data_IF_593639982432
#
_entry.id   IF_593639982432
#
_cell.length_a   1.000
_cell.length_b   1.000
_cell.length_c   1.000
_cell.angle_alpha   90.00
_cell.angle_beta   90.00
_cell.angle_gamma   90.00
#
_symmetry.space_group_name_H-M   'P 1'
#
loop_
_entity.id
_entity.type
_entity.pdbx_description
1 polymer ?
#
# COMPACT_ATOMS: atom_id res chain seq x y z
N UNK A 1 -16.75 6.47 17.96
CA UNK A 1 -15.81 6.18 17.43
C UNK A 1 -14.96 5.01 16.70
N UNK A 2 -14.97 5.34 15.53
CA UNK A 2 -14.35 4.06 14.65
C UNK A 2 -12.74 3.64 14.69
N UNK A 3 -12.67 2.12 15.45
CA UNK A 3 -11.01 2.10 16.05
C UNK A 3 -10.33 2.16 14.61
N UNK A 4 -9.30 2.64 14.32
CA UNK A 4 -8.15 2.15 13.11
C UNK A 4 -7.91 0.62 12.83
N UNK A 5 -8.21 -0.43 13.99
CA UNK A 5 -8.44 -1.68 13.73
C UNK A 5 -9.21 -2.14 12.89
N UNK A 6 -10.61 -1.81 13.38
CA UNK A 6 -11.87 -2.16 12.36
C UNK A 6 -11.36 -1.32 10.64
N UNK A 7 -10.86 -0.11 10.99
CA UNK A 7 -10.73 0.40 9.58
C UNK A 7 -10.02 -0.36 8.85
N UNK A 8 -8.43 -0.78 8.98
CA UNK A 8 -7.60 -1.74 8.79
C UNK A 8 -8.11 -2.60 8.27
N UNK A 9 -8.94 -3.20 8.93
CA UNK A 9 -9.87 -4.59 8.39
C UNK A 9 -10.98 -4.24 7.29
N UNK A 10 -11.20 -3.44 7.29
CA UNK A 10 -12.35 -3.06 6.69
C UNK A 10 -11.51 -2.56 5.15
N UNK A 11 -10.15 -2.24 5.18
CA UNK A 11 -9.31 -1.53 3.84
C UNK A 11 -9.15 -3.15 3.21
N UNK A 12 -8.14 -3.51 4.08
CA UNK A 12 -7.97 -5.39 3.65
C UNK A 12 -9.29 -5.80 2.55
N UNK A 13 -10.36 -6.02 3.27
CA UNK A 13 -10.95 -6.93 2.93
C UNK A 13 -11.47 -6.56 1.59
N UNK A 14 -11.89 -4.82 1.53
CA UNK A 14 -11.83 -4.01 0.19
C UNK A 14 -11.28 -4.32 -0.96
N UNK A 15 -10.17 -4.10 -0.57
CA UNK A 15 -9.06 -4.06 -1.57
C UNK A 15 -8.76 -5.52 -2.14
N UNK A 16 -9.09 -6.52 -1.44
CA UNK A 16 -9.36 -8.05 -1.32
C UNK A 16 -10.54 -8.14 -2.54
N UNK A 17 -11.43 -7.62 -2.83
CA UNK A 17 -12.66 -7.96 -3.29
C UNK A 17 -12.24 -7.12 -4.76
N UNK A 18 -11.55 -5.92 -4.44
CA UNK A 18 -10.98 -5.24 -5.61
C UNK A 18 -10.12 -5.93 -6.73
N UNK A 19 -9.08 -6.64 -5.81
CA UNK A 19 -8.28 -7.65 -6.00
C UNK A 19 -8.92 -8.97 -6.95
N UNK A 20 -9.84 -9.21 -5.98
CA UNK A 20 -10.67 -10.32 -6.97
C UNK A 20 -11.65 -10.11 -8.32
N UNK A 21 -11.77 -9.03 -8.39
CA UNK A 21 -12.43 -8.37 -9.68
C UNK A 21 -11.46 -8.29 -10.79
N UNK A 22 -10.65 -7.41 -10.08
CA UNK A 22 -9.51 -6.91 -10.94
C UNK A 22 -8.02 -7.58 -12.13
N UNK A 23 -8.22 -8.82 -11.17
CA UNK A 23 -7.10 -9.82 -11.23
C UNK A 23 -6.12 -9.53 -10.64
N UNK A 24 -5.40 -10.72 -11.22
CA UNK A 24 -3.53 -10.38 -10.33
C UNK A 24 -2.56 -9.20 -10.66
N UNK A 25 -2.38 -9.08 -12.87
CA UNK A 25 -1.97 -8.61 -13.17
C UNK A 25 -1.80 -7.11 -13.12
N UNK A 26 -3.10 -6.57 -13.25
CA UNK A 26 -3.43 -5.57 -12.29
C UNK A 26 -2.84 -4.67 -11.27
N UNK A 27 -3.50 -6.04 -10.16
CA UNK A 27 -2.53 -5.71 -8.66
C UNK A 27 -1.38 -5.23 -8.74
N UNK A 28 -0.70 -6.70 -9.06
CA UNK A 28 1.09 -6.48 -9.33
C UNK A 28 1.47 -5.04 -9.16
N UNK A 29 0.63 -4.09 -10.53
CA UNK A 29 0.98 -2.89 -11.20
C UNK A 29 0.70 -1.63 -9.59
N UNK A 30 -0.10 -2.21 -8.47
CA UNK A 30 -0.39 -1.36 -7.82
C UNK A 30 0.30 -1.64 -6.33
N UNK A 31 0.81 -2.93 -6.86
CA UNK A 31 1.56 -3.21 -5.51
C UNK A 31 2.93 -2.25 -5.58
N UNK A 32 3.12 -2.63 -6.76
CA UNK A 32 4.69 -1.82 -7.06
C UNK A 32 4.54 0.03 -7.42
N UNK A 33 3.15 0.43 -7.20
CA UNK A 33 2.90 1.72 -7.29
C UNK A 33 2.85 2.06 -5.44
N UNK A 34 2.40 0.64 -4.49
CA UNK A 34 3.17 1.10 -3.42
C UNK A 34 4.18 0.88 -2.47
N UNK A 35 5.34 0.31 -3.33
CA UNK A 35 6.82 0.13 -2.94
C UNK A 35 7.41 1.39 -3.31
N UNK A 36 7.39 1.88 -4.71
CA UNK A 36 7.38 3.33 -4.91
C UNK A 36 7.02 4.68 -4.09
N UNK A 37 5.99 4.00 -3.61
CA UNK A 37 5.38 5.62 -2.85
C UNK A 37 6.31 5.43 -1.53
N UNK A 38 6.26 4.07 -1.14
CA UNK A 38 7.37 4.31 0.41
C UNK A 38 9.23 5.22 -0.52
N UNK A 39 9.61 4.54 -1.34
CA UNK A 39 10.36 5.13 -1.71
C UNK A 39 10.64 6.35 -2.34
N UNK A 40 9.79 7.20 -2.72
CA UNK A 40 9.42 8.66 -2.87
C UNK A 40 9.56 9.07 -1.74
N UNK A 41 8.91 8.88 -0.08
CA UNK A 41 8.52 9.06 1.47
C UNK A 41 9.65 9.18 1.92
N UNK A 42 10.60 8.03 1.70
CA UNK A 42 11.50 7.61 2.57
C UNK A 42 12.86 8.15 1.93
N UNK A 43 13.11 8.12 0.58
CA UNK A 43 14.13 8.48 -0.04
C UNK A 43 14.25 9.66 -0.70
N UNK A 44 12.92 10.26 -1.27
CA UNK A 44 13.62 11.36 -2.13
C UNK A 44 12.51 12.73 -1.16
N UNK A 45 11.67 12.84 -0.57
CA UNK A 45 11.19 13.90 0.03
C UNK A 45 11.82 14.18 1.23
N UNK A 46 12.76 13.48 1.69
CA UNK A 46 13.90 14.14 2.55
C UNK A 46 14.92 14.67 2.21
N UNK A 47 15.65 14.97 0.59
CA UNK A 47 16.43 14.93 0.40
C UNK A 47 16.03 16.73 -0.78
N UNK A 48 14.71 16.63 -1.08
CA UNK A 48 14.09 18.10 -1.93
C UNK A 48 13.84 18.92 -0.96
N UNK A 49 12.76 18.54 0.35
CA UNK A 49 12.24 19.54 1.01
C UNK A 49 12.71 19.47 2.34
N UNK A 50 13.76 19.07 2.88
CA UNK A 50 14.69 18.73 4.26
C UNK A 50 14.04 18.60 5.51
N UNK A 51 13.67 18.51 6.20
CA UNK A 51 13.45 18.78 7.67
C UNK A 51 11.67 19.41 7.56
N UNK A 52 10.83 18.58 6.65
CA UNK A 52 9.26 19.16 6.99
C UNK A 52 8.91 17.82 8.35
N UNK A 53 8.48 18.66 9.58
CA UNK A 53 7.67 18.11 10.59
C UNK A 53 6.41 18.17 10.50
N UNK A 54 5.65 17.64 11.90
CA UNK A 54 4.44 17.64 11.95
C UNK A 54 3.28 17.40 10.89
N UNK A 55 2.26 17.91 10.97
CA UNK A 55 1.46 17.90 9.99
C UNK A 55 1.96 18.02 8.61
N UNK A 56 2.60 18.41 8.24
CA UNK A 56 3.01 19.13 6.56
C UNK A 56 3.18 18.01 6.18
N UNK A 57 4.41 17.23 6.94
CA UNK A 57 5.49 15.98 6.56
C UNK A 57 3.96 15.35 6.22
N UNK A 58 2.84 14.70 7.05
CA UNK A 58 2.04 13.91 7.31
C UNK A 58 1.16 13.91 6.29
N UNK A 59 0.73 15.62 5.78
CA UNK A 59 -0.31 15.59 4.80
C UNK A 59 0.82 15.26 3.35
N UNK A 60 2.24 15.25 2.82
CA UNK A 60 3.12 15.30 1.68
C UNK A 60 3.21 13.72 1.74
N UNK A 61 3.17 13.16 2.70
CA UNK A 61 3.13 11.51 2.58
C UNK A 61 2.10 10.96 2.06
N UNK A 62 0.90 11.59 2.57
CA UNK A 62 -0.52 10.97 2.31
C UNK A 62 -1.05 11.32 0.88
N UNK A 63 -0.27 12.75 0.47
CA UNK A 63 -0.62 12.95 -1.08
C UNK A 63 0.38 11.81 -2.24
N UNK A 64 1.57 11.96 -1.24
CA UNK A 64 2.29 10.64 -2.64
C UNK A 64 1.71 9.39 -2.35
N UNK A 65 1.35 8.59 -1.30
CA UNK A 65 0.56 7.46 -0.91
C UNK A 65 -0.60 7.60 -2.04
N UNK A 66 -1.23 8.45 -1.82
CA UNK A 66 -2.88 8.53 -2.64
C UNK A 66 -2.75 8.67 -4.19
N UNK A 67 -1.17 9.57 -4.41
CA UNK A 67 -1.41 9.81 -5.99
C UNK A 67 -0.44 8.76 -6.75
N UNK A 68 0.28 7.89 -5.90
CA UNK A 68 0.42 6.35 -6.42
C UNK A 68 -0.02 5.58 -6.61
N UNK A 69 -1.06 5.14 -5.29
CA UNK A 69 -2.44 4.77 -5.66
C UNK A 69 -3.73 4.81 -6.82
N UNK A 70 -3.57 5.90 -6.70
CA UNK A 70 -4.74 6.18 -7.98
C UNK A 70 -3.96 6.30 -9.44
N UNK A 71 -2.08 6.48 -9.66
CA UNK A 71 -2.05 5.89 -10.99
C UNK A 71 -1.86 4.26 -10.94
N UNK A 72 -1.29 3.64 -9.89
CA UNK A 72 -1.52 2.20 -9.79
C UNK A 72 -2.81 1.95 -10.26
N UNK A 73 -3.87 2.24 -9.91
CA UNK A 73 -5.50 1.59 -10.15
C UNK A 73 -5.62 2.02 -12.07
N UNK A 74 -5.05 3.28 -11.65
CA UNK A 74 -5.29 3.71 -13.34
C UNK A 74 -4.85 3.25 -14.77
N UNK A 75 -3.70 2.22 -14.01
CA UNK A 75 -2.78 2.08 -15.27
C UNK A 75 -3.06 1.12 -16.24
N UNK A 76 -3.32 1.42 -17.48
CA UNK A 76 -4.18 0.79 -18.90
C UNK A 76 -4.02 -0.88 -18.93
N UNK A 77 -4.87 -1.46 -18.90
CA UNK A 77 -4.62 -2.93 -19.05
C UNK A 77 -4.43 -3.31 -20.75
N UNK A 78 -3.13 -3.53 -20.53
CA UNK A 78 -2.34 -3.55 -21.25
C UNK A 78 -3.53 -4.80 -22.52
N UNK A 79 -4.16 -4.27 -23.86
CA UNK A 79 -4.65 -5.27 -24.54
C UNK A 79 -4.68 -6.60 -24.60
N UNK A 80 -2.90 -6.59 -25.26
CA UNK A 80 -2.00 -7.69 -25.60
C UNK A 80 -1.62 -8.56 -25.02
N UNK A 81 -2.12 -8.57 -23.37
CA UNK A 81 -2.23 -9.54 -22.02
C UNK A 81 -3.64 -10.26 -22.53
N UNK A 82 -4.79 -9.64 -22.63
CA UNK A 82 -5.90 -10.68 -23.41
C UNK A 82 -5.85 -11.22 -24.52
N UNK A 83 -4.85 -11.01 -25.44
CA UNK A 83 -5.06 -11.54 -26.89
C UNK A 83 -4.43 -12.74 -26.68
N UNK A 84 -3.11 -13.44 -25.77
CA UNK A 84 -3.27 -14.54 -25.88
C UNK A 84 -3.83 -15.35 -25.22
N UNK A 85 -4.63 -16.19 -26.18
CA UNK A 85 -5.67 -17.11 -25.65
C UNK A 85 -5.26 -18.73 -24.99
N UNK A 86 -3.68 -18.54 -24.42
CA UNK A 86 -3.59 -19.48 -23.59
C UNK A 86 -4.05 -19.73 -21.86
N UNK A 87 -4.96 -18.68 -21.89
CA UNK A 87 -5.15 -18.62 -20.27
C UNK A 87 -6.52 -18.56 -19.64
N UNK A 88 -6.85 -18.87 -20.92
CA UNK A 88 -8.36 -19.16 -20.53
C UNK A 88 -9.10 -20.47 -19.95
N UNK A 89 -8.16 -21.07 -19.12
CA UNK A 89 -7.65 -21.90 -18.19
C UNK A 89 -7.84 -21.57 -16.60
N UNK A 90 -7.57 -20.69 -16.69
CA UNK A 90 -7.00 -19.89 -15.11
C UNK A 90 -7.70 -18.85 -14.43
N UNK A 91 -8.79 -17.88 -14.71
CA UNK A 91 -10.12 -16.94 -14.62
C UNK A 91 -9.63 -17.36 -13.12
N UNK A 92 -10.13 -18.25 -12.61
CA UNK A 92 -10.15 -18.59 -11.40
C UNK A 92 -9.12 -18.17 -10.77
N UNK A 93 -7.75 -18.71 -11.05
CA UNK A 93 -6.60 -18.97 -10.11
C UNK A 93 -6.01 -16.87 -10.36
N UNK A 94 -6.32 -16.57 -11.55
CA UNK A 94 -6.04 -14.85 -11.48
C UNK A 94 -6.78 -14.50 -10.70
N UNK A 95 -8.60 -14.77 -10.51
CA UNK A 95 -9.06 -14.06 -9.73
C UNK A 95 -8.41 -13.96 -8.31
N UNK A 96 -8.45 -15.23 -8.38
CA UNK A 96 -7.64 -15.57 -5.74
C UNK A 96 -6.56 -15.17 -5.92
N UNK A 97 -5.68 -15.37 -7.04
CA UNK A 97 -4.03 -14.51 -6.47
C UNK A 97 -4.39 -12.75 -6.85
N UNK A 98 -5.42 -12.22 -7.39
CA UNK A 98 -5.60 -10.65 -7.38
C UNK A 98 -6.35 -10.49 -6.12
N UNK A 99 -6.96 -11.43 -5.66
CA UNK A 99 -7.45 -11.07 -3.98
C UNK A 99 -6.84 -11.35 -2.89
N UNK A 100 -6.01 -11.83 -2.58
CA UNK A 100 -4.74 -11.96 -2.33
C UNK A 100 -3.59 -10.89 -2.26
N UNK A 101 -3.28 -10.24 -3.67
CA UNK A 101 -2.67 -9.23 -3.73
C UNK A 101 -3.34 -8.11 -3.87
N UNK A 102 -4.67 -8.11 -4.34
CA UNK A 102 -5.08 -6.72 -3.42
C UNK A 102 -5.55 -6.66 -2.27
N UNK A 103 -5.42 -7.65 -0.97
CA UNK A 103 -5.25 -7.84 0.43
C UNK A 103 -3.79 -6.82 0.71
N UNK A 104 -2.75 -8.08 0.17
CA UNK A 104 -1.43 -7.03 0.60
C UNK A 104 -1.43 -5.48 0.01
N UNK A 105 -2.13 -5.22 -1.18
CA UNK A 105 -2.73 -3.49 -1.58
C UNK A 105 -2.88 -2.69 -0.39
N UNK A 106 -4.33 -3.11 -0.15
CA UNK A 106 -4.91 -2.70 1.48
C UNK A 106 -3.66 -2.71 2.38
N UNK A 107 -3.42 -3.70 2.70
CA UNK A 107 -2.41 -3.49 3.74
C UNK A 107 -1.48 -2.86 3.47
N UNK A 108 -0.41 -2.34 2.23
CA UNK A 108 0.93 -1.70 2.09
C UNK A 108 0.00 -0.32 2.22
N UNK A 109 -0.93 0.01 1.45
CA UNK A 109 -1.60 1.33 1.57
C UNK A 109 -2.19 1.79 3.25
N UNK A 110 -2.54 1.35 3.49
CA UNK A 110 -3.55 2.14 4.98
C UNK A 110 -2.40 1.68 6.26
N UNK A 111 -1.75 0.91 6.03
CA UNK A 111 -0.52 0.52 7.20
C UNK A 111 0.31 1.66 6.69
N UNK A 112 0.70 1.55 5.72
CA UNK A 112 1.53 3.14 5.68
C UNK A 112 1.01 4.21 6.07
N UNK A 113 -0.34 4.78 5.45
CA UNK A 113 -0.91 5.63 6.01
C UNK A 113 -1.17 5.91 7.44
N UNK A 114 -1.52 5.01 7.93
CA UNK A 114 -1.56 4.92 9.47
C UNK A 114 -0.40 5.20 10.05
N UNK A 115 1.35 4.28 9.83
CA UNK A 115 2.51 4.38 10.32
C UNK A 115 3.13 5.90 10.25
N UNK A 116 2.21 6.83 9.30
CA UNK A 116 2.62 8.23 9.11
C UNK A 116 1.79 9.07 10.05
N UNK A 117 1.23 8.72 9.84
CA UNK A 117 0.27 9.45 11.25
C UNK A 117 0.40 9.48 12.55
N UNK A 118 1.01 8.12 12.47
CA UNK A 118 1.27 7.48 14.33
C UNK A 118 2.38 8.54 14.23
N UNK A 119 3.17 8.56 13.15
CA UNK A 119 4.52 9.21 12.94
C UNK A 119 4.42 10.99 13.45
N UNK A 120 3.33 11.24 12.96
CA UNK A 120 2.98 12.67 12.76
C UNK A 120 2.39 12.66 14.46
N UNK A 121 2.15 12.48 15.46
CA UNK A 121 1.58 11.82 16.60
C UNK A 121 0.06 12.36 16.85
N UNK A 122 -0.85 11.54 15.26
CA UNK A 122 -2.44 12.32 15.80
C UNK A 122 -2.74 13.31 15.57
N UNK A 123 -2.51 14.72 14.83
CA UNK A 123 -2.44 15.95 14.94
C UNK A 123 -3.99 16.36 14.59
N UNK A 124 -4.83 15.33 14.17
CA UNK A 124 -6.22 15.71 14.03
C UNK A 124 -6.97 15.30 14.91
N UNK A 125 -7.71 16.34 15.72
CA UNK A 125 -8.92 16.09 16.79
C UNK A 125 -9.82 15.27 17.01
N UNK A 126 -9.70 14.44 15.90
CA UNK A 126 -11.44 13.77 15.68
C UNK A 126 -10.50 12.07 15.77
N UNK A 127 -9.45 12.05 15.45
CA UNK A 127 -8.54 10.50 15.55
C UNK A 127 -7.63 10.80 16.78
N UNK A 128 -7.96 9.65 17.64
CA UNK A 128 -6.83 9.45 18.74
C UNK A 128 -6.00 8.28 18.57
N UNK A 129 -4.68 8.55 19.51
CA UNK A 129 -3.70 7.39 19.44
C UNK A 129 -4.39 5.97 20.34
N UNK A 130 -4.08 5.07 19.72
CA UNK A 130 -4.41 3.92 20.43
C UNK A 130 -3.81 3.98 21.76
N UNK A 131 -5.14 3.46 22.85
CA UNK A 131 -4.85 3.13 24.51
C UNK A 131 -4.45 2.13 24.46
N UNK A 132 -2.73 2.26 25.34
CA UNK A 132 -2.10 0.86 25.51
C UNK A 132 -3.04 0.18 26.60
N UNK A 133 -3.82 0.63 27.10
CA UNK A 133 -4.52 0.34 28.69
C UNK A 133 -5.37 -0.61 28.52
N UNK A 134 -5.90 -0.56 26.96
CA UNK A 134 -7.41 -1.27 26.12
C UNK A 134 -6.54 -2.83 25.11
N UNK A 135 -7.55 -3.42 25.18
CA UNK A 135 -6.87 -4.72 24.54
C UNK A 135 -7.11 -4.37 23.53
N UNK A 136 -8.16 -3.60 22.49
CA UNK A 136 -8.40 -3.58 21.09
C UNK A 136 -6.67 -2.12 21.10
N UNK A 137 -6.31 -1.49 22.00
CA UNK A 137 -5.43 -0.47 21.77
C UNK A 137 -4.04 -0.89 21.57
N UNK A 138 -3.75 -2.09 22.46
CA UNK A 138 -2.61 -3.32 22.16
C UNK A 138 -2.48 -3.90 21.09
N UNK A 139 -3.60 -4.63 20.65
CA UNK A 139 -3.61 -5.24 19.29
C UNK A 139 -3.59 -3.75 18.26
N UNK A 140 -4.02 -2.50 18.19
CA UNK A 140 -3.56 -1.70 17.19
C UNK A 140 -1.92 -1.28 17.08
N UNK A 141 -1.49 -1.16 18.56
CA UNK A 141 0.22 -0.83 18.52
C UNK A 141 1.12 -2.59 17.96
N UNK A 142 0.27 -3.90 17.96
CA UNK A 142 1.44 -4.14 17.51
C UNK A 142 0.91 -4.62 15.73
N UNK A 143 -0.34 -4.37 15.24
CA UNK A 143 -0.28 -3.71 13.83
C UNK A 143 0.45 -2.46 13.39
N UNK A 144 0.95 -1.82 14.03
CA UNK A 144 1.46 -0.68 13.86
C UNK A 144 2.95 -0.90 14.25
N UNK A 145 3.38 -1.86 14.90
CA UNK A 145 4.89 -2.44 14.64
C UNK A 145 5.13 -3.44 13.29
N UNK A 146 3.81 -3.97 13.00
CA UNK A 146 4.36 -4.54 11.79
C UNK A 146 3.63 -3.61 10.32
N UNK A 147 3.53 -2.66 10.96
CA UNK A 147 3.56 -1.79 9.21
C UNK A 147 4.47 -1.99 8.02
N UNK A 148 4.02 -1.95 6.97
CA UNK A 148 4.69 -2.35 5.73
C UNK A 148 5.99 -1.23 5.69
N UNK A 149 5.84 0.21 5.81
CA UNK A 149 7.18 0.78 6.45
C UNK A 149 8.30 0.28 7.67
N UNK A 150 7.50 -0.38 8.33
CA UNK A 150 8.59 -1.10 9.43
C UNK A 150 8.94 -2.01 8.92
N UNK A 151 8.53 -2.47 7.91
CA UNK A 151 8.90 -4.24 7.22
C UNK A 151 9.74 -3.76 6.04
N UNK A 152 9.82 -2.78 5.17
CA UNK A 152 10.35 -2.93 3.93
C UNK A 152 11.23 -1.08 4.16
N UNK A 153 12.62 -1.44 5.00
CA UNK A 153 13.34 -0.29 5.19
C UNK A 153 14.84 0.06 4.31
N UNK A 154 15.29 0.81 4.65
CA UNK A 154 16.84 0.54 4.22
C UNK A 154 16.87 0.37 2.85
N UNK A 155 18.26 -0.98 3.04
CA UNK A 155 18.22 -1.17 1.46
C UNK A 155 17.52 -2.07 1.30
N UNK A 156 16.47 -2.75 1.72
CA UNK A 156 15.78 -3.56 1.47
C UNK A 156 14.51 -2.93 0.52
N UNK A 157 13.71 -1.66 1.00
CA UNK A 157 13.41 -0.63 0.03
C UNK A 157 14.04 -0.52 -1.26
N UNK A 158 15.29 -0.32 -1.93
CA UNK A 158 15.85 -0.14 -2.95
C UNK A 158 15.87 -1.83 -3.97
N UNK A 159 16.07 -2.66 -2.69
CA UNK A 159 15.84 -4.11 -3.22
C UNK A 159 14.90 -4.32 -4.02
N UNK A 160 13.56 -4.28 -3.06
CA UNK A 160 12.19 -4.40 -3.47
C UNK A 160 11.79 -3.57 -4.83
N UNK A 161 12.21 -2.39 -4.68
CA UNK A 161 11.80 -1.12 -5.74
C UNK A 161 12.58 -1.67 -7.18
N UNK A 162 14.06 -2.59 -7.16
CA UNK A 162 14.54 -2.85 -8.23
C UNK A 162 14.13 -4.16 -8.49
N UNK A 163 13.31 -5.24 -7.57
CA UNK A 163 12.79 -6.39 -8.48
C UNK A 163 11.05 -6.12 -9.05
N UNK A 164 10.50 -5.12 -8.14
CA UNK A 164 9.31 -4.61 -8.67
C UNK A 164 9.37 -3.62 -9.60
N UNK A 165 10.17 -3.16 -10.09
CA UNK A 165 10.24 -2.58 -11.63
C UNK A 165 10.82 -3.87 -13.01
N UNK A 166 11.57 -4.59 -11.97
CA UNK A 166 11.94 -5.88 -13.24
C UNK A 166 10.80 -6.56 -13.44
N UNK A 167 9.73 -7.07 -12.26
CA UNK A 167 8.90 -7.95 -12.64
C UNK A 167 7.33 -7.11 -13.15
N UNK A 168 7.06 -5.94 -13.56
CA UNK A 168 6.42 -5.15 -14.11
C UNK A 168 7.29 -4.55 -15.78
N UNK A 169 8.09 -4.68 -15.67
CA UNK A 169 8.85 -4.89 -17.24
C UNK A 169 8.58 -6.31 -17.93
N UNK A 170 8.43 -7.44 -16.97
CA UNK A 170 8.65 -8.55 -17.26
C UNK A 170 7.22 -9.18 -17.37
N UNK A 171 6.48 -8.05 -16.92
CA UNK A 171 4.55 -8.63 -17.64
C UNK A 171 4.16 -7.91 -18.62
N UNK A 172 5.03 -6.68 -18.80
CA UNK A 172 4.00 -5.72 -19.88
C UNK A 172 4.99 -5.95 -20.68
N UNK A 173 6.45 -6.02 -20.95
CA UNK A 173 7.12 -6.57 -22.41
C UNK A 173 6.91 -8.04 -22.84
#
# INVERSE_FOLDING_TARGET
MVSLNVLFYIFLALFAVIGLIRGFRKEIVVTVAGILSLFIIEAVIPKIFGSLEGGKILVMNLIVLSACAFFGYQAPSSRRLSESGRFERDSLLDMMLGGLTGALNGYIFFSSAWFYLAKAGYPFSWIYAPDPSTGIGQAAINLLADAFPNVLTGSWLYIALAVSVGIVLAVIL
#
